data_IF_865088996206
#
_entry.id   IF_865088996206
#
_cell.length_a   1.000
_cell.length_b   1.000
_cell.length_c   1.000
_cell.angle_alpha   90.00
_cell.angle_beta   90.00
_cell.angle_gamma   90.00
#
_symmetry.space_group_name_H-M   'P 1'
#
loop_
_entity.id
_entity.type
_entity.pdbx_description
1 polymer ?
#
# COMPACT_ATOMS: atom_id res chain seq x y z
N UNK A 1 -20.10 -3.79 3.55
CA UNK A 1 -18.76 -3.18 3.61
C UNK A 1 -17.93 -3.89 4.43
N UNK A 2 -16.54 -4.52 3.84
CA UNK A 2 -15.83 -5.43 4.68
C UNK A 2 -14.60 -4.67 4.99
N UNK A 3 -15.09 -4.04 6.46
CA UNK A 3 -13.93 -3.34 7.05
C UNK A 3 -12.46 -3.92 7.07
N UNK A 4 -12.13 -3.03 6.83
CA UNK A 4 -10.32 -3.17 6.93
C UNK A 4 -9.51 -3.28 8.01
N UNK A 5 -10.62 -3.85 9.41
CA UNK A 5 -10.62 -3.64 10.41
C UNK A 5 -8.43 -4.45 10.93
N UNK A 6 -7.45 -3.66 11.35
CA UNK A 6 -6.36 -4.20 11.83
C UNK A 6 -6.38 -5.32 12.76
N UNK A 7 -6.30 -6.20 12.20
CA UNK A 7 -6.29 -7.93 13.28
C UNK A 7 -4.49 -8.21 13.72
N UNK A 8 -4.75 -7.85 15.28
CA UNK A 8 -3.93 -8.49 16.41
C UNK A 8 -3.57 -10.01 15.71
N UNK A 9 -2.17 -10.52 15.62
CA UNK A 9 -1.30 -12.38 15.77
C UNK A 9 -0.09 -12.05 16.32
N UNK A 10 -0.04 -13.17 16.89
CA UNK A 10 1.39 -13.85 17.21
C UNK A 10 2.09 -14.12 15.96
N UNK A 11 3.78 -14.40 16.44
CA UNK A 11 4.78 -15.38 15.94
C UNK A 11 4.81 -16.28 16.17
N UNK A 12 5.54 -17.04 15.52
CA UNK A 12 6.22 -18.61 16.57
C UNK A 12 6.91 -18.01 17.87
N UNK A 13 7.29 -17.31 18.06
CA UNK A 13 8.61 -16.70 18.86
C UNK A 13 7.40 -15.89 19.81
N UNK A 14 6.25 -16.17 20.14
CA UNK A 14 4.93 -15.07 20.51
C UNK A 14 4.72 -13.97 20.59
N UNK A 15 6.00 -13.32 19.74
CA UNK A 15 5.91 -11.45 19.31
C UNK A 15 4.83 -11.10 19.13
N UNK A 16 4.48 -10.22 19.01
CA UNK A 16 3.16 -9.46 18.61
C UNK A 16 3.65 -9.02 17.19
N UNK A 17 2.20 -9.46 15.94
CA UNK A 17 2.36 -8.95 15.14
C UNK A 17 1.12 -8.14 14.66
N UNK A 18 1.00 -7.11 13.36
CA UNK A 18 -0.42 -6.48 13.36
C UNK A 18 -0.31 -6.84 11.89
N UNK A 19 -1.55 -7.47 11.40
CA UNK A 19 -1.81 -7.49 10.03
C UNK A 19 -2.77 -6.62 9.43
N UNK A 20 -2.43 -5.92 8.41
CA UNK A 20 -3.33 -4.03 8.31
C UNK A 20 -3.17 -4.32 6.65
N UNK A 21 -4.44 -4.13 5.96
CA UNK A 21 -4.24 -4.25 4.64
C UNK A 21 -3.35 -5.30 3.91
N UNK A 22 -3.37 -6.62 4.14
CA UNK A 22 -2.27 -8.07 3.86
C UNK A 22 -0.96 -7.39 4.22
N UNK A 23 -0.65 -6.77 5.06
CA UNK A 23 0.88 -6.03 5.31
C UNK A 23 1.22 -6.50 6.77
N UNK A 24 1.82 -7.33 6.92
CA UNK A 24 2.76 -7.21 8.42
C UNK A 24 3.41 -6.50 9.04
N UNK A 25 2.99 -6.06 10.16
CA UNK A 25 3.38 -5.22 11.09
C UNK A 25 4.41 -5.72 12.46
N UNK A 26 5.74 -5.45 12.44
CA UNK A 26 6.18 -5.37 13.84
C UNK A 26 5.78 -4.34 15.10
N UNK A 27 5.54 -4.47 16.49
CA UNK A 27 5.49 -3.91 17.49
C UNK A 27 6.69 -3.11 17.52
N UNK A 28 6.74 -2.18 17.53
CA UNK A 28 7.93 -1.16 17.81
C UNK A 28 8.05 -0.53 19.47
N UNK A 29 9.42 -1.12 19.73
CA UNK A 29 9.46 -0.48 20.84
C UNK A 29 9.02 -1.59 21.65
N UNK A 30 8.32 -2.91 21.89
CA UNK A 30 7.60 -3.74 22.96
C UNK A 30 7.24 -3.10 24.33
N UNK A 31 8.18 -2.78 24.65
CA UNK A 31 8.84 -2.41 26.05
C UNK A 31 7.99 -0.80 26.77
N UNK A 32 7.69 -0.23 25.62
CA UNK A 32 7.08 0.78 25.60
C UNK A 32 5.79 1.00 26.87
N UNK A 33 5.60 1.66 27.57
CA UNK A 33 4.16 1.64 28.83
C UNK A 33 3.45 2.48 28.33
N UNK A 34 3.36 3.16 27.22
CA UNK A 34 2.56 3.97 26.75
C UNK A 34 1.13 3.19 26.18
N UNK A 35 0.00 3.96 25.83
CA UNK A 35 -1.58 3.45 25.88
C UNK A 35 -1.14 3.46 23.83
N UNK A 36 -0.27 3.72 23.43
CA UNK A 36 -0.52 4.19 22.12
C UNK A 36 0.77 3.04 21.88
N UNK A 37 0.23 2.04 21.07
CA UNK A 37 1.59 1.77 20.23
C UNK A 37 1.89 1.64 18.88
N UNK A 38 3.31 1.86 18.33
CA UNK A 38 3.68 1.91 17.26
C UNK A 38 4.09 0.55 16.55
N UNK A 39 3.59 0.24 15.63
CA UNK A 39 3.59 -0.39 14.67
C UNK A 39 4.25 -0.29 12.97
N UNK A 40 6.30 -0.85 13.05
CA UNK A 40 6.80 -1.02 11.58
C UNK A 40 6.14 -1.44 10.67
N UNK A 41 6.05 -1.64 9.00
CA UNK A 41 6.12 -2.48 8.67
C UNK A 41 7.18 -3.72 8.59
N UNK A 42 7.14 -5.11 8.59
CA UNK A 42 8.50 -5.97 8.41
C UNK A 42 9.21 -5.46 7.50
N UNK A 43 8.83 -5.15 6.35
CA UNK A 43 9.65 -4.51 4.95
C UNK A 43 10.63 -3.38 5.41
N UNK A 44 10.34 -2.52 6.76
CA UNK A 44 11.14 -1.46 6.88
C UNK A 44 12.44 -1.40 6.49
N UNK A 45 12.82 -2.38 7.30
CA UNK A 45 14.20 -2.65 7.28
C UNK A 45 15.07 -3.14 6.00
N UNK A 46 14.36 -3.62 5.04
CA UNK A 46 14.71 -4.30 4.05
C UNK A 46 15.32 -3.65 2.79
N UNK A 47 16.43 -3.70 2.67
CA UNK A 47 17.20 -2.79 1.55
C UNK A 47 16.39 -2.50 0.80
N UNK A 48 15.67 -3.70 -0.06
CA UNK A 48 15.06 -3.56 -1.21
C UNK A 48 13.85 -2.78 -1.42
N UNK A 49 13.36 -2.64 -0.26
CA UNK A 49 11.61 -2.01 -0.35
C UNK A 49 11.72 -0.99 0.82
N UNK A 50 13.14 -0.50 1.68
CA UNK A 50 12.92 0.48 2.41
C UNK A 50 11.40 0.93 2.93
N UNK A 51 10.59 -0.10 3.56
CA UNK A 51 9.21 0.04 3.46
C UNK A 51 9.22 1.31 4.49
N UNK A 52 8.82 2.77 4.21
CA UNK A 52 7.94 4.05 4.59
C UNK A 52 6.73 4.16 4.45
N UNK A 53 5.94 3.71 3.77
CA UNK A 53 5.19 4.08 3.24
C UNK A 53 5.30 4.63 1.94
N UNK A 54 6.06 4.21 1.37
CA UNK A 54 6.89 5.21 0.10
C UNK A 54 5.88 4.89 -1.10
N UNK A 55 6.01 5.90 -2.38
CA UNK A 55 5.48 5.55 -3.46
C UNK A 55 6.50 5.44 -4.53
N UNK A 56 6.67 4.00 -4.71
CA UNK A 56 7.94 3.57 -5.85
C UNK A 56 6.88 3.17 -7.33
N UNK A 57 7.49 4.34 -8.23
CA UNK A 57 7.29 4.50 -9.63
C UNK A 57 8.02 3.16 -9.94
N UNK A 58 7.60 2.50 -10.95
CA UNK A 58 8.40 1.42 -11.59
C UNK A 58 7.94 1.14 -13.08
N UNK A 59 9.23 1.18 -14.17
CA UNK A 59 8.68 0.48 -14.75
C UNK A 59 7.90 -1.01 -15.57
N UNK A 60 7.23 -1.61 -16.25
CA UNK A 60 7.33 -3.21 -16.50
C UNK A 60 8.43 -3.53 -17.51
N UNK A 61 8.46 -4.55 -17.66
CA UNK A 61 9.83 -5.18 -19.21
C UNK A 61 8.91 -4.49 -20.17
N UNK A 62 7.63 -4.35 -20.65
CA UNK A 62 6.70 -3.85 -21.57
C UNK A 62 6.93 -2.48 -21.30
N UNK A 63 7.46 -1.79 -20.47
CA UNK A 63 7.56 -0.06 -20.55
C UNK A 63 6.56 0.84 -20.08
N UNK A 64 5.46 -0.16 -19.46
CA UNK A 64 4.25 0.13 -18.48
C UNK A 64 4.82 1.11 -17.42
N UNK A 65 4.07 1.90 -17.26
CA UNK A 65 3.97 2.54 -15.48
C UNK A 65 3.31 1.55 -14.68
N UNK A 66 4.31 1.28 -13.72
CA UNK A 66 3.64 0.82 -12.40
C UNK A 66 3.96 1.77 -10.96
N UNK A 67 2.86 1.93 -10.39
CA UNK A 67 3.02 2.41 -9.08
C UNK A 67 2.73 1.23 -7.66
N UNK A 68 3.78 1.19 -6.59
CA UNK A 68 3.82 0.59 -5.65
C UNK A 68 3.72 1.67 -4.51
N UNK A 69 2.57 1.37 -3.81
CA UNK A 69 2.23 2.27 -2.60
C UNK A 69 1.47 0.92 -1.77
N UNK A 70 1.81 0.62 -0.25
CA UNK A 70 1.46 0.27 0.71
C UNK A 70 1.81 -1.22 -0.18
N UNK A 71 2.76 -1.53 -0.53
CA UNK A 71 2.69 -2.68 -0.79
C UNK A 71 1.75 -3.92 -2.27
N UNK A 72 0.86 -2.55 -2.43
CA UNK A 72 -0.01 -3.47 -3.70
C UNK A 72 0.32 -2.09 -5.08
N UNK A 73 0.02 -2.88 -5.63
CA UNK A 73 0.32 -2.47 -7.45
C UNK A 73 -0.66 -1.87 -8.01
N UNK A 74 -0.67 -0.97 -8.21
CA UNK A 74 -1.39 -0.11 -9.58
C UNK A 74 -0.82 -0.08 -10.55
N UNK A 75 -1.86 0.23 -11.77
CA UNK A 75 -1.63 0.47 -12.95
C UNK A 75 -2.68 1.97 -13.65
N UNK A 76 -1.18 2.60 -13.77
CA UNK A 76 -1.97 4.23 -14.37
C UNK A 76 -2.84 3.79 -15.43
N UNK A 77 -4.05 4.30 -15.00
CA UNK A 77 -5.26 4.37 -15.61
C UNK A 77 -5.40 6.16 -16.40
N UNK A 78 -5.50 5.46 -17.85
CA UNK A 78 -5.12 6.19 -19.27
C UNK A 78 -6.49 7.06 -19.75
N UNK A 79 -7.30 6.95 -18.51
CA UNK A 79 -8.46 7.98 -19.02
C UNK A 79 -7.84 9.33 -19.67
N UNK A 80 -8.48 9.81 -20.80
CA UNK A 80 -8.55 10.90 -21.49
C UNK A 80 -9.09 12.06 -19.86
N UNK A 81 -8.07 12.43 -19.62
CA UNK A 81 -8.21 14.21 -18.81
C UNK A 81 -8.51 14.68 -20.08
N UNK A 82 -9.99 15.35 -19.94
CA UNK A 82 -10.11 16.54 -21.20
C UNK A 82 -9.78 17.89 -20.69
N UNK A 83 -9.04 17.80 -19.83
CA UNK A 83 -8.61 19.27 -18.96
C UNK A 83 -7.04 18.75 -19.13
N UNK A 84 -6.47 19.52 -19.57
CA UNK A 84 -4.87 19.69 -20.12
C UNK A 84 -3.92 20.14 -18.32
N UNK A 85 -5.09 21.06 -17.90
CA UNK A 85 -4.14 21.54 -16.63
C UNK A 85 -4.25 20.66 -15.55
N UNK A 86 -4.98 19.53 -15.94
CA UNK A 86 -5.16 18.33 -14.56
C UNK A 86 -3.91 17.62 -14.64
N UNK A 87 -2.54 17.56 -13.97
CA UNK A 87 -1.68 16.74 -13.86
C UNK A 87 -2.12 15.86 -12.95
N UNK A 88 -3.69 15.78 -12.27
CA UNK A 88 -3.72 14.57 -11.73
C UNK A 88 -4.01 13.31 -12.03
N UNK A 89 -3.09 12.25 -11.81
CA UNK A 89 -3.09 11.00 -12.58
C UNK A 89 -3.77 9.99 -11.52
N UNK A 90 -4.93 9.28 -12.14
CA UNK A 90 -5.38 8.03 -11.37
C UNK A 90 -4.86 6.70 -11.97
N UNK A 91 -4.13 5.70 -10.53
CA UNK A 91 -3.70 4.33 -10.52
C UNK A 91 -4.35 3.67 -10.29
N UNK A 92 -5.39 2.35 -10.88
CA UNK A 92 -6.12 1.52 -10.13
C UNK A 92 -5.02 0.20 -10.02
N UNK A 93 -6.09 -0.25 -8.89
CA UNK A 93 -5.57 -1.47 -8.53
C UNK A 93 -4.77 -2.88 -9.51
N UNK A 94 -3.96 -3.39 -9.62
CA UNK A 94 -4.10 -4.15 -10.66
C UNK A 94 -5.22 -5.47 -10.73
N UNK A 95 -5.55 -5.43 -9.29
CA UNK A 95 -6.25 -7.23 -8.93
C UNK A 95 -7.79 -6.46 -9.01
N UNK A 96 -7.90 -5.16 -9.79
CA UNK A 96 -9.42 -4.74 -10.33
C UNK A 96 -10.31 -5.84 -11.21
N UNK A 97 -9.72 -6.60 -11.87
CA UNK A 97 -10.36 -7.82 -12.60
C UNK A 97 -10.94 -9.13 -11.46
N UNK A 98 -10.54 -8.77 -10.19
CA UNK A 98 -10.91 -9.70 -9.44
C UNK A 98 -11.36 -9.11 -8.10
N UNK A 99 -12.11 -7.50 -8.60
CA UNK A 99 -12.89 -7.17 -8.04
C UNK A 99 -12.37 -6.23 -7.35
N UNK A 100 -11.10 -6.05 -6.85
CA UNK A 100 -10.99 -4.72 -6.35
C UNK A 100 -11.26 -3.74 -6.75
N UNK A 101 -11.54 -2.39 -5.91
CA UNK A 101 -12.06 -1.06 -6.20
C UNK A 101 -11.11 -0.38 -5.47
N UNK A 102 -9.70 0.06 -4.84
CA UNK A 102 -9.05 0.91 -4.35
C UNK A 102 -8.03 1.09 -5.44
N UNK A 103 -8.22 2.71 -5.41
CA UNK A 103 -7.36 3.39 -6.10
C UNK A 103 -6.14 4.30 -5.64
N UNK A 104 -5.45 4.95 -6.45
CA UNK A 104 -4.76 6.17 -5.85
C UNK A 104 -4.85 7.33 -6.92
N UNK A 105 -4.33 8.92 -6.47
CA UNK A 105 -4.68 9.66 -7.20
C UNK A 105 -3.41 10.30 -6.75
N UNK A 106 -2.20 10.59 -7.81
CA UNK A 106 -1.55 11.62 -7.66
C UNK A 106 -1.82 13.08 -8.58
N UNK A 107 -0.62 13.90 -8.18
CA UNK A 107 -0.91 15.55 -9.17
C UNK A 107 0.88 15.16 -8.86
N UNK A 108 1.55 15.94 -9.79
CA UNK A 108 2.83 15.59 -9.66
C UNK A 108 3.95 14.81 -9.07
N UNK A 109 3.47 13.50 -9.29
CA UNK A 109 3.92 12.09 -8.61
C UNK A 109 4.16 12.36 -7.00
N UNK A 110 3.01 13.52 -6.60
CA UNK A 110 2.72 13.63 -4.96
C UNK A 110 1.47 12.48 -4.72
N UNK A 111 1.06 11.95 -3.60
CA UNK A 111 -0.19 10.67 -3.46
C UNK A 111 -0.88 12.40 -2.70
N UNK A 112 -1.98 12.69 -3.51
CA UNK A 112 -3.14 13.41 -3.13
C UNK A 112 -4.16 12.80 -2.75
N UNK A 113 -4.81 11.58 -3.23
CA UNK A 113 -5.76 10.67 -2.57
C UNK A 113 -5.74 8.92 -2.49
N UNK A 114 -6.01 8.46 -1.70
CA UNK A 114 -6.44 6.95 -1.87
C UNK A 114 -8.13 7.06 -1.64
N UNK A 115 -8.48 5.91 -2.40
CA UNK A 115 -9.40 5.87 -2.82
C UNK A 115 -10.07 4.41 -2.46
N UNK A 116 -11.08 4.26 -1.75
CA UNK A 116 -11.06 2.66 -1.61
C UNK A 116 -10.29 1.74 -0.39
N UNK A 117 -10.64 1.18 0.11
CA UNK A 117 -9.68 -0.44 0.73
C UNK A 117 -9.55 -1.20 -0.68
N UNK A 118 -8.24 -1.89 -0.22
CA UNK A 118 -7.71 -3.48 -0.68
C UNK A 118 -9.12 -4.64 -0.33
N UNK A 119 -9.60 -5.09 -1.28
CA UNK A 119 -10.36 -6.80 -0.67
C UNK A 119 -9.33 -7.77 -0.55
N UNK A 120 -7.87 -7.70 -0.95
CA UNK A 120 -6.99 -8.71 -1.16
C UNK A 120 -5.85 -8.09 -0.53
N UNK A 121 -5.24 -9.26 -0.24
CA UNK A 121 -3.87 -9.16 0.92
C UNK A 121 -2.62 -8.25 -0.54
N UNK A 122 -1.88 -8.07 -0.24
CA UNK A 122 -0.49 -7.42 -0.57
C UNK A 122 -0.27 -8.45 -1.43
N UNK A 123 0.62 -7.95 -2.80
CA UNK A 123 0.71 -8.86 -3.88
C UNK A 123 2.43 -9.26 -4.13
N UNK A 124 3.03 -8.81 -2.93
CA UNK A 124 4.44 -8.67 -3.15
C UNK A 124 4.91 -10.46 -2.29
N UNK A 125 4.72 -11.31 -3.08
CA UNK A 125 5.44 -12.69 -2.65
C UNK A 125 7.14 -12.38 -2.51
#
# INVERSE_FOLDING_TARGET
>A
MIKCDPILTKSRCGQPKLLYLGQKYNLHNPNSQGIKKVWRCVKWSCKRYKCRGELQFRTSMQGRPILIYRGHRFNKEFRSNTNPLSAKTRWRCVQRNHGCRAAVVLIHQELVRVVNGHNHNTILQ
#
